data_IF_205745794569
#
_entry.id   IF_205745794569
#
_cell.length_a   1.000
_cell.length_b   1.000
_cell.length_c   1.000
_cell.angle_alpha   90.00
_cell.angle_beta   90.00
_cell.angle_gamma   90.00
#
_symmetry.space_group_name_H-M   'P 1'
#
loop_
_entity.id
_entity.type
_entity.pdbx_description
1 polymer ?
#
# COMPACT_ATOMS: atom_id res chain seq x y z
N UNK A 1 -46.73 -45.16 37.58
CA UNK A 1 -45.00 -45.27 38.06
C UNK A 1 -45.34 -44.29 36.20
N UNK A 2 -44.89 -43.29 36.68
CA UNK A 2 -45.36 -42.50 35.05
C UNK A 2 -43.44 -42.16 35.00
N UNK A 3 -42.49 -42.90 34.07
CA UNK A 3 -41.10 -42.55 33.79
C UNK A 3 -41.06 -41.44 33.22
N UNK A 4 -41.13 -40.31 33.84
CA UNK A 4 -40.63 -38.86 33.00
C UNK A 4 -39.65 -38.81 32.26
N UNK A 5 -38.81 -39.44 31.76
CA UNK A 5 -37.42 -39.63 31.14
C UNK A 5 -37.56 -38.70 29.58
N UNK A 6 -38.23 -37.91 29.45
CA UNK A 6 -38.33 -38.05 27.96
C UNK A 6 -38.83 -36.74 27.87
N UNK A 7 -38.87 -36.00 28.57
CA UNK A 7 -38.72 -34.17 28.23
C UNK A 7 -38.07 -33.24 28.33
N UNK A 8 -36.55 -33.57 28.56
CA UNK A 8 -35.63 -32.70 28.31
C UNK A 8 -34.14 -33.34 27.05
N UNK A 9 -34.49 -32.76 25.68
CA UNK A 9 -33.73 -32.71 24.65
C UNK A 9 -33.81 -31.82 23.40
N UNK A 10 -34.80 -30.73 23.65
CA UNK A 10 -35.21 -29.84 22.92
C UNK A 10 -34.76 -28.64 22.87
N UNK A 11 -33.73 -28.48 23.38
CA UNK A 11 -33.38 -27.05 23.64
C UNK A 11 -31.93 -26.93 23.32
N UNK A 12 -31.08 -28.04 22.78
CA UNK A 12 -29.92 -27.54 22.87
C UNK A 12 -29.19 -27.88 21.26
N UNK A 13 -29.92 -27.87 20.30
CA UNK A 13 -29.57 -28.27 19.35
C UNK A 13 -30.03 -26.53 18.48
N UNK A 14 -30.42 -25.66 19.25
CA UNK A 14 -30.55 -24.52 18.15
C UNK A 14 -29.39 -23.81 19.11
N UNK A 15 -28.54 -24.03 19.90
CA UNK A 15 -27.46 -22.87 20.74
C UNK A 15 -26.20 -23.51 19.12
N UNK A 16 -26.16 -24.44 19.36
CA UNK A 16 -25.24 -24.82 17.87
C UNK A 16 -24.82 -24.41 16.54
N UNK A 17 -26.59 -24.11 16.29
CA UNK A 17 -26.56 -23.81 14.81
C UNK A 17 -26.30 -21.93 14.83
N UNK A 18 -27.15 -21.57 15.86
CA UNK A 18 -27.31 -19.65 15.91
C UNK A 18 -25.75 -19.56 15.95
N UNK A 19 -24.66 -20.18 17.08
CA UNK A 19 -23.34 -19.95 16.96
C UNK A 19 -22.46 -19.98 15.91
N UNK A 20 -22.91 -21.65 14.95
CA UNK A 20 -21.92 -21.81 13.91
C UNK A 20 -22.49 -20.51 12.32
N UNK A 21 -23.83 -19.91 12.27
CA UNK A 21 -24.23 -18.71 11.61
C UNK A 21 -23.32 -17.65 12.10
N UNK A 22 -23.68 -17.53 13.30
CA UNK A 22 -22.95 -16.20 14.08
C UNK A 22 -21.02 -16.26 13.21
N UNK A 23 -20.52 -17.43 13.61
CA UNK A 23 -19.14 -17.43 12.87
C UNK A 23 -18.69 -17.63 11.74
N UNK A 24 -19.89 -17.72 11.12
CA UNK A 24 -19.81 -17.31 9.79
C UNK A 24 -19.20 -16.57 8.92
N UNK A 25 -20.80 -15.74 9.61
CA UNK A 25 -20.79 -13.94 9.21
C UNK A 25 -19.65 -13.10 9.98
N UNK A 26 -19.16 -13.53 10.92
CA UNK A 26 -17.86 -13.08 11.19
C UNK A 26 -16.58 -13.22 10.10
N UNK A 27 -16.70 -14.48 9.99
CA UNK A 27 -15.12 -14.83 9.14
C UNK A 27 -15.22 -14.01 7.69
N UNK A 28 -16.78 -13.92 7.34
CA UNK A 28 -17.40 -13.42 5.84
C UNK A 28 -16.83 -11.71 6.37
N UNK A 29 -17.25 -10.80 7.01
CA UNK A 29 -16.89 -9.44 6.94
C UNK A 29 -14.83 -9.51 7.52
N UNK A 30 -14.45 -10.80 8.07
CA UNK A 30 -13.13 -10.88 7.88
C UNK A 30 -12.53 -10.94 6.45
N UNK A 31 -13.15 -11.66 6.31
CA UNK A 31 -12.83 -11.84 4.21
C UNK A 31 -12.53 -10.52 3.61
N UNK A 32 -14.04 -9.38 4.14
CA UNK A 32 -14.08 -8.30 3.72
C UNK A 32 -12.89 -7.12 3.93
N UNK A 33 -12.65 -7.00 4.82
CA UNK A 33 -11.78 -6.31 5.41
C UNK A 33 -9.90 -6.33 4.79
N UNK A 34 -9.80 -8.09 4.49
CA UNK A 34 -8.77 -8.07 4.59
C UNK A 34 -8.61 -8.12 2.57
N UNK A 35 -9.67 -8.05 1.78
CA UNK A 35 -9.95 -7.59 0.71
C UNK A 35 -9.71 -6.46 0.56
N UNK A 36 -10.38 -5.36 1.16
CA UNK A 36 -10.45 -3.95 1.35
C UNK A 36 -8.63 -3.33 1.78
N UNK A 37 -8.07 -3.97 2.64
CA UNK A 37 -6.75 -3.71 2.69
C UNK A 37 -5.78 -4.42 1.65
N UNK A 38 -6.25 -5.15 0.80
CA UNK A 38 -5.49 -5.85 -0.39
C UNK A 38 -5.37 -4.61 -1.23
N UNK A 39 -6.72 -4.25 -1.84
CA UNK A 39 -7.27 -3.23 -2.71
C UNK A 39 -6.10 -1.86 -2.69
N UNK A 40 -6.07 -1.60 -1.71
CA UNK A 40 -5.67 -0.60 -0.50
C UNK A 40 -4.27 -0.27 -1.11
N UNK A 41 -3.48 -1.42 -0.06
CA UNK A 41 -1.92 -1.64 -0.65
C UNK A 41 -1.80 -2.08 -1.65
N UNK A 42 -2.23 -2.47 -2.24
CA UNK A 42 -2.15 -2.65 -3.72
C UNK A 42 -2.31 -1.87 -4.67
N UNK A 43 -3.16 -0.69 -4.31
CA UNK A 43 -2.82 0.37 -5.44
C UNK A 43 -1.77 1.35 -4.52
N UNK A 44 -1.77 1.55 -3.65
CA UNK A 44 -0.50 1.99 -3.44
C UNK A 44 0.78 1.58 -4.16
N UNK A 45 1.08 0.09 -3.78
CA UNK A 45 2.56 -0.45 -4.62
C UNK A 45 2.18 -0.17 -5.89
N UNK A 46 1.32 0.02 -6.52
CA UNK A 46 1.46 0.24 -8.34
C UNK A 46 1.66 1.80 -8.00
N UNK A 47 1.17 2.79 -7.64
CA UNK A 47 1.07 3.95 -7.17
C UNK A 47 2.76 4.45 -7.09
N UNK A 48 3.64 3.62 -6.37
CA UNK A 48 5.10 3.83 -6.04
C UNK A 48 5.58 3.45 -6.80
N UNK A 49 5.53 2.05 -7.25
CA UNK A 49 6.07 1.22 -8.62
C UNK A 49 6.43 2.56 -9.68
N UNK A 50 4.59 3.45 -10.45
CA UNK A 50 4.64 4.12 -11.49
C UNK A 50 5.81 5.35 -10.84
N UNK A 51 6.14 5.72 -9.62
CA UNK A 51 6.58 7.22 -9.72
C UNK A 51 7.84 6.53 -9.68
N UNK A 52 8.41 5.68 -9.00
CA UNK A 52 9.86 5.17 -8.87
C UNK A 52 10.42 5.22 -10.43
N UNK A 53 9.95 4.37 -11.21
CA UNK A 53 10.02 4.14 -12.60
C UNK A 53 10.05 5.64 -13.76
N UNK A 54 9.23 6.59 -12.97
CA UNK A 54 9.65 7.72 -13.60
C UNK A 54 10.59 8.97 -13.08
N UNK A 55 11.11 8.53 -12.21
CA UNK A 55 12.47 8.66 -11.66
C UNK A 55 13.49 8.47 -11.76
N UNK A 56 13.25 7.04 -12.33
CA UNK A 56 14.32 6.27 -12.84
C UNK A 56 14.45 6.71 -14.46
N UNK A 57 13.28 7.11 -14.83
CA UNK A 57 13.86 7.22 -16.44
C UNK A 57 13.92 9.03 -16.80
N UNK A 58 13.63 9.50 -15.44
CA UNK A 58 13.86 10.89 -15.64
C UNK A 58 15.71 10.89 -15.77
N UNK A 59 15.96 10.45 -14.57
CA UNK A 59 17.59 10.02 -14.15
C UNK A 59 18.29 9.93 -15.64
N UNK A 60 18.05 8.81 -16.45
CA UNK A 60 18.99 8.07 -17.39
C UNK A 60 18.40 9.03 -18.68
N UNK A 61 17.63 9.92 -18.95
CA UNK A 61 17.17 10.39 -20.01
C UNK A 61 17.02 12.29 -19.98
N UNK A 62 16.98 12.74 -18.79
CA UNK A 62 17.58 13.87 -18.51
C UNK A 62 18.77 14.71 -18.19
N UNK A 63 18.93 16.30 -18.87
CA UNK A 63 20.10 16.66 -18.42
C UNK A 63 20.54 16.61 -17.01
N UNK A 64 21.34 16.79 -16.27
CA UNK A 64 21.65 17.02 -15.19
C UNK A 64 22.40 18.41 -14.55
N UNK A 65 22.39 19.00 -13.27
CA UNK A 65 22.90 20.04 -13.15
C UNK A 65 22.62 20.01 -11.35
N UNK A 66 23.82 20.62 -10.81
CA UNK A 66 24.46 20.90 -9.23
C UNK A 66 23.40 22.11 -9.39
N UNK A 67 22.47 22.31 -8.23
CA UNK A 67 21.95 23.26 -7.60
C UNK A 67 21.91 23.50 -5.90
N UNK A 68 21.68 24.79 -5.49
CA UNK A 68 21.72 24.53 -3.60
C UNK A 68 20.37 25.05 -3.15
N UNK A 69 20.38 24.93 -2.62
CA UNK A 69 19.36 24.64 -1.80
C UNK A 69 18.82 25.62 -0.96
N UNK A 70 17.76 27.07 -0.63
CA UNK A 70 17.82 28.11 -0.11
C UNK A 70 16.16 27.60 0.68
N UNK A 71 16.55 27.15 1.86
CA UNK A 71 15.11 27.59 2.84
C UNK A 71 14.35 28.41 2.79
N UNK A 72 14.95 29.63 3.39
CA UNK A 72 14.29 30.70 3.14
C UNK A 72 13.44 31.05 2.21
N UNK A 73 13.79 31.18 0.95
CA UNK A 73 13.04 31.13 -0.55
C UNK A 73 12.09 29.92 -0.78
N UNK A 74 12.39 28.71 0.07
CA UNK A 74 11.91 27.65 -1.26
C UNK A 74 12.30 27.41 -2.28
N UNK A 75 13.87 27.67 -2.57
CA UNK A 75 14.13 27.78 -3.95
C UNK A 75 15.19 26.79 -4.29
N UNK A 76 15.74 25.90 -5.09
CA UNK A 76 17.19 25.42 -5.66
C UNK A 76 17.62 26.88 -6.62
N UNK A 77 18.86 27.52 -6.41
CA UNK A 77 19.38 28.08 -7.90
C UNK A 77 20.44 26.89 -8.77
N UNK A 78 20.41 26.80 -9.48
CA UNK A 78 21.51 26.26 -10.08
C UNK A 78 21.74 26.58 -11.50
N UNK A 79 23.04 26.25 -11.96
CA UNK A 79 23.87 27.01 -13.48
C UNK A 79 23.83 25.70 -14.21
N UNK A 80 23.36 26.21 -15.51
CA UNK A 80 22.69 25.54 -16.74
C UNK A 80 24.18 25.06 -17.48
N UNK A 81 24.03 24.21 -18.57
CA UNK A 81 25.43 24.06 -19.76
C UNK A 81 26.00 25.50 -19.54
N UNK A 82 25.28 26.23 -19.84
CA UNK A 82 25.60 27.84 -20.79
C UNK A 82 26.01 28.72 -19.83
N UNK A 83 26.47 28.60 -18.91
CA UNK A 83 26.89 29.46 -17.43
C UNK A 83 25.57 30.02 -16.83
N UNK A 84 24.52 29.73 -17.53
CA UNK A 84 23.35 30.52 -17.31
C UNK A 84 22.50 30.13 -15.57
N UNK A 85 22.35 31.28 -14.41
CA UNK A 85 21.71 30.61 -13.27
C UNK A 85 20.40 30.40 -13.50
N UNK A 86 19.88 29.88 -13.40
CA UNK A 86 18.00 29.91 -13.01
C UNK A 86 18.14 29.11 -11.54
N UNK A 87 16.57 29.85 -11.22
CA UNK A 87 16.02 29.59 -9.53
C UNK A 87 14.45 29.11 -9.89
N UNK A 88 14.61 27.88 -9.19
CA UNK A 88 13.28 27.14 -9.17
C UNK A 88 12.47 27.16 -7.95
N UNK A 89 11.08 27.41 -7.48
CA UNK A 89 10.42 27.48 -6.81
C UNK A 89 9.94 26.13 -6.13
N UNK A 90 10.49 24.98 -5.18
CA UNK A 90 10.15 24.23 -4.91
C UNK A 90 10.01 23.77 -3.21
N UNK A 91 8.94 23.84 -2.90
CA UNK A 91 7.72 24.22 -1.58
C UNK A 91 8.27 22.70 -1.08
N UNK A 92 8.59 22.56 -0.20
CA UNK A 92 8.44 20.78 0.34
C UNK A 92 9.87 20.59 -0.08
N UNK A 93 10.83 20.63 -0.88
CA UNK A 93 12.01 19.97 -0.86
C UNK A 93 12.56 19.62 0.26
N UNK A 94 13.01 18.70 0.80
CA UNK A 94 13.02 18.03 2.20
C UNK A 94 14.27 19.06 2.80
N UNK A 95 13.76 19.51 4.11
CA UNK A 95 14.12 20.28 4.81
C UNK A 95 16.16 19.87 4.92
N UNK A 96 16.28 18.67 5.11
CA UNK A 96 17.38 17.64 5.16
C UNK A 96 18.60 18.39 4.30
N UNK A 97 18.14 19.08 3.08
CA UNK A 97 19.55 19.45 2.43
C UNK A 97 20.13 20.86 2.93
N UNK A 98 19.45 21.59 3.80
CA UNK A 98 19.50 23.26 3.96
C UNK A 98 21.22 23.01 3.61
N UNK A 99 21.62 24.17 2.70
CA UNK A 99 23.11 24.24 2.40
C UNK A 99 23.69 23.04 1.53
N UNK A 100 23.24 22.32 1.16
CA UNK A 100 23.88 20.97 0.59
C UNK A 100 23.26 20.93 -1.03
N UNK A 101 24.26 20.67 -1.79
CA UNK A 101 24.17 20.62 -3.14
C UNK A 101 23.48 19.27 -3.76
N UNK A 102 22.33 19.52 -4.26
CA UNK A 102 21.32 18.63 -4.97
C UNK A 102 21.16 18.43 -6.23
N UNK A 103 21.15 17.38 -7.00
CA UNK A 103 21.59 17.20 -8.66
C UNK A 103 19.97 17.52 -8.35
N UNK A 104 19.63 18.26 -9.77
CA UNK A 104 18.69 18.67 -10.56
C UNK A 104 18.81 17.62 -11.58
N UNK A 105 17.83 17.16 -12.16
CA UNK A 105 17.14 16.68 -13.49
C UNK A 105 16.32 17.38 -14.46
N UNK A 106 16.37 17.71 -15.79
CA UNK A 106 15.69 18.28 -16.38
C UNK A 106 15.46 18.29 -18.01
N UNK A 107 14.65 18.45 -19.13
CA UNK A 107 14.51 17.67 -20.33
C UNK A 107 15.01 18.93 -20.85
N UNK A 108 15.99 18.88 -21.97
CA UNK A 108 16.34 19.91 -23.08
C UNK A 108 16.50 21.02 -21.98
N UNK A 109 16.17 22.23 -22.79
CA UNK A 109 15.95 23.56 -22.14
C UNK A 109 14.70 24.07 -21.53
N UNK A 110 14.12 22.70 -20.84
CA UNK A 110 12.91 22.87 -19.96
C UNK A 110 13.51 23.38 -18.32
N UNK A 111 13.80 23.96 -18.25
CA UNK A 111 14.07 24.50 -16.44
C UNK A 111 13.20 24.54 -15.66
N UNK A 112 11.85 24.83 -16.23
CA UNK A 112 10.66 24.62 -15.02
C UNK A 112 10.43 23.80 -15.03
N UNK A 113 10.57 22.39 -15.52
CA UNK A 113 10.14 21.07 -15.30
C UNK A 113 11.64 20.21 -14.29
N UNK A 114 12.41 20.99 -13.82
CA UNK A 114 13.15 20.25 -13.50
C UNK A 114 13.49 19.96 -12.15
N UNK A 115 13.27 18.60 -11.47
CA UNK A 115 13.20 18.05 -10.42
C UNK A 115 14.11 17.26 -9.88
N UNK A 116 14.79 16.99 -8.47
CA UNK A 116 15.48 16.36 -7.79
C UNK A 116 15.32 14.51 -7.61
N UNK A 117 15.85 13.76 -7.86
CA UNK A 117 15.04 12.24 -7.52
C UNK A 117 15.33 11.62 -6.15
N UNK A 118 14.33 11.31 -5.64
CA UNK A 118 14.37 10.99 -4.64
C UNK A 118 15.14 9.75 -4.26
N UNK A 119 16.14 9.66 -2.72
CA UNK A 119 16.62 8.93 -2.22
C UNK A 119 16.53 7.39 -2.30
N UNK A 120 17.37 6.25 -3.00
CA UNK A 120 16.82 5.42 -3.15
C UNK A 120 16.05 4.08 -2.08
N UNK A 121 16.71 4.30 -0.86
CA UNK A 121 16.70 4.15 0.11
C UNK A 121 15.04 4.24 0.90
N UNK A 122 14.59 5.22 0.26
CA UNK A 122 13.40 5.46 0.44
C UNK A 122 12.42 4.65 -0.07
N UNK A 123 12.90 4.33 -1.53
CA UNK A 123 11.87 3.53 -2.38
C UNK A 123 12.12 1.93 -1.89
N UNK A 124 13.10 1.33 -1.22
CA UNK A 124 13.18 0.27 -0.74
C UNK A 124 12.46 -0.01 0.61
N UNK A 125 12.43 0.92 1.41
CA UNK A 125 11.80 1.32 2.82
C UNK A 125 10.00 1.33 2.52
N UNK A 126 9.73 1.72 1.63
CA UNK A 126 8.63 2.01 0.84
C UNK A 126 7.92 0.41 0.52
N UNK A 127 8.75 -0.52 -0.28
CA UNK A 127 8.63 -1.57 -0.94
C UNK A 127 8.39 -2.50 0.42
N UNK A 128 9.44 -2.82 1.12
CA UNK A 128 9.56 -3.70 2.25
C UNK A 128 8.01 -3.13 3.39
N UNK A 129 7.63 -2.51 3.20
CA UNK A 129 6.69 -1.58 4.43
C UNK A 129 4.98 -1.92 3.61
N UNK A 130 4.62 -1.31 2.16
CA UNK A 130 3.87 -1.63 1.79
C UNK A 130 3.41 -2.97 1.43
N UNK A 131 4.44 -3.68 0.61
CA UNK A 131 4.95 -5.02 -0.22
C UNK A 131 4.38 -6.06 1.64
N UNK A 132 4.85 -5.93 2.56
CA UNK A 132 4.82 -6.99 3.66
C UNK A 132 2.69 -6.87 4.09
N UNK A 133 2.67 -5.54 4.25
CA UNK A 133 0.95 -5.00 4.59
C UNK A 133 0.23 -6.38 3.64
N UNK A 134 0.75 -5.75 1.94
CA UNK A 134 0.03 -6.35 1.39
C UNK A 134 -0.08 -8.01 1.36
N UNK A 135 1.19 -8.92 1.48
CA UNK A 135 1.52 -9.92 1.44
C UNK A 135 0.74 -10.32 2.81
N UNK A 136 1.26 -9.84 3.93
CA UNK A 136 -0.21 -10.41 5.27
C UNK A 136 -1.55 -10.35 4.94
N UNK A 137 -1.92 -9.38 3.91
CA UNK A 137 -3.32 -9.22 4.07
C UNK A 137 -4.06 -10.31 2.87
N UNK A 138 -3.06 -10.82 1.68
CA UNK A 138 -3.33 -11.95 0.83
C UNK A 138 -3.33 -13.21 1.77
N UNK A 139 -2.54 -13.38 2.77
CA UNK A 139 -1.97 -14.47 2.84
C UNK A 139 -3.57 -15.03 4.10
N UNK A 140 -4.15 -13.93 4.96
CA UNK A 140 -4.95 -13.92 5.71
C UNK A 140 -6.54 -14.39 4.84
N UNK A 141 -6.79 -13.09 3.59
CA UNK A 141 -7.43 -13.60 2.50
C UNK A 141 -7.94 -14.72 2.01
N UNK A 142 -6.79 -15.47 1.67
CA UNK A 142 -6.71 -16.91 1.01
C UNK A 142 -6.89 -17.72 2.43
N UNK A 143 -6.57 -17.49 3.16
CA UNK A 143 -6.91 -18.47 4.56
C UNK A 143 -8.46 -18.71 4.89
N UNK A 144 -8.80 -17.20 4.73
CA UNK A 144 -10.45 -17.20 5.19
C UNK A 144 -11.31 -17.90 4.26
N UNK A 145 -11.07 -17.52 3.09
CA UNK A 145 -11.85 -17.90 1.66
C UNK A 145 -11.67 -19.46 1.57
N UNK A 146 -10.28 -20.22 1.74
CA UNK A 146 -10.37 -21.58 2.00
C UNK A 146 -11.29 -22.08 3.02
N UNK A 147 -11.46 -21.70 4.27
CA UNK A 147 -11.97 -22.07 5.28
C UNK A 147 -13.45 -21.81 5.07
N UNK A 148 -14.10 -20.68 3.92
CA UNK A 148 -15.41 -20.75 3.79
C UNK A 148 -15.84 -21.80 3.01
N UNK A 149 -14.97 -22.11 1.65
CA UNK A 149 -15.09 -22.85 0.57
C UNK A 149 -15.52 -24.27 1.44
N UNK A 150 -14.37 -24.84 2.42
CA UNK A 150 -14.63 -25.98 3.00
C UNK A 150 -15.72 -26.41 4.10
N UNK A 151 -16.69 -25.47 4.38
CA UNK A 151 -17.93 -25.25 5.29
C UNK A 151 -18.84 -25.62 3.44
N UNK A 152 -18.77 -24.95 2.89
CA UNK A 152 -19.81 -25.56 1.92
C UNK A 152 -20.22 -26.66 1.39
N UNK A 153 -18.83 -27.23 1.10
CA UNK A 153 -18.26 -28.83 0.83
C UNK A 153 -18.86 -29.52 2.30
N UNK A 154 -19.49 -29.58 3.60
CA UNK A 154 -19.69 -30.38 4.50
C UNK A 154 -21.17 -30.21 4.43
N UNK A 155 -21.51 -28.95 4.30
CA UNK A 155 -23.25 -28.78 3.99
C UNK A 155 -24.17 -30.01 2.61
N UNK A 156 -23.63 -29.82 1.86
CA UNK A 156 -24.00 -30.56 0.72
C UNK A 156 -24.27 -32.07 1.15
N UNK A 157 -22.83 -32.47 2.47
CA UNK A 157 -23.22 -34.01 2.28
C UNK A 157 -24.20 -35.07 3.03
N UNK A 158 -25.30 -33.64 4.00
CA UNK A 158 -26.59 -34.09 4.91
C UNK A 158 -27.73 -33.57 4.16
N UNK A 159 -28.03 -33.31 3.12
CA UNK A 159 -28.59 -32.91 2.45
C UNK A 159 -29.09 -33.57 1.68
N UNK A 160 -28.78 -35.28 1.50
CA UNK A 160 -29.84 -36.13 0.84
C UNK A 160 -30.26 -37.24 2.27
#
# INVERSE_FOLDING_TARGET
MFDFKYIYNGSDDNSGYYNEKKEKEDRFSQAGIWLALLIIFGGLLVFCISKNVGEIILKYNANSAIGSYSPDSASISFVDGNDKTHVIYMPGAIVEHNGKQITLYYYNDDYASARYVTWPWFWVFTYIFFGSIFLLSLRFFMKNMKETHHYKGEQKKYTY
#
